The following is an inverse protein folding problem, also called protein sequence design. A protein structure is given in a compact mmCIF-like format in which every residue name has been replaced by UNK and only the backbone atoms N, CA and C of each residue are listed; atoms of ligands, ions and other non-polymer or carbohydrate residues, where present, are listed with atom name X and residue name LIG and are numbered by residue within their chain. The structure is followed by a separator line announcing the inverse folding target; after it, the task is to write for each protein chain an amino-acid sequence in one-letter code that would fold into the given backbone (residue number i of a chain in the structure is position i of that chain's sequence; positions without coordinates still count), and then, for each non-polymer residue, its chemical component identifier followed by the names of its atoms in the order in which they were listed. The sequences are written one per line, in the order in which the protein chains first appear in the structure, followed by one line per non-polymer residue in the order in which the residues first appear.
data_IF_141740797053
#
_entry.id   IF_141740797053
#
_cell.length_a   1.000
_cell.length_b   1.000
_cell.length_c   1.000
_cell.angle_alpha   90.00
_cell.angle_beta   90.00
_cell.angle_gamma   90.00
#
_symmetry.space_group_name_H-M   'P 1'
#
loop_
_entity.id
_entity.type
_entity.pdbx_description
1 polymer ?
#
# COMPACT_ATOMS: atom_id res chain seq x y z
N UNK A 1 -21.92 -13.65 -20.77
CA UNK A 1 -22.15 -12.58 -19.89
C UNK A 1 -20.74 -12.04 -19.12
N UNK A 2 -19.22 -13.13 -19.48
CA UNK A 2 -17.90 -12.93 -19.60
C UNK A 2 -17.78 -11.93 -21.07
N UNK A 3 -18.29 -12.22 -21.95
CA UNK A 3 -18.06 -11.28 -23.21
C UNK A 3 -18.40 -10.11 -23.11
N UNK A 4 -19.17 -9.45 -22.44
CA UNK A 4 -19.36 -8.51 -21.80
C UNK A 4 -18.18 -7.74 -21.03
N UNK A 5 -18.06 -8.44 -19.88
CA UNK A 5 -17.28 -8.23 -18.96
C UNK A 5 -15.65 -7.99 -19.84
N UNK A 6 -15.07 -8.74 -20.60
CA UNK A 6 -14.13 -8.16 -21.37
C UNK A 6 -13.62 -7.01 -22.22
N UNK A 7 -15.30 -7.33 -22.50
CA UNK A 7 -15.15 -5.64 -23.12
C UNK A 7 -15.45 -4.45 -22.99
N UNK A 8 -15.56 -4.12 -21.83
CA UNK A 8 -15.60 -3.48 -21.02
C UNK A 8 -14.44 -3.21 -20.24
N UNK A 9 -13.42 -4.45 -20.15
CA UNK A 9 -12.66 -4.58 -19.31
C UNK A 9 -12.78 -4.42 -17.66
N UNK A 10 -13.41 -4.63 -17.13
CA UNK A 10 -14.15 -4.58 -16.07
C UNK A 10 -14.54 -6.34 -15.17
N UNK A 11 -13.24 -5.93 -14.25
CA UNK A 11 -13.47 -7.94 -13.63
C UNK A 11 -14.51 -8.35 -12.85
N UNK A 12 -15.33 -7.44 -12.17
CA UNK A 12 -16.96 -7.51 -12.03
C UNK A 12 -17.91 -6.76 -12.73
N UNK A 13 -18.86 -6.91 -12.83
CA UNK A 13 -20.25 -6.27 -13.13
C UNK A 13 -21.36 -7.20 -13.08
N UNK A 14 -22.47 -6.31 -12.55
CA UNK A 14 -23.91 -6.96 -12.76
C UNK A 14 -25.11 -6.96 -13.87
N UNK A 15 -24.95 -8.24 -14.38
CA UNK A 15 -26.00 -7.64 -15.67
C UNK A 15 -28.02 -8.40 -15.08
N UNK A 16 -28.36 -7.40 -14.95
CA UNK A 16 -30.14 -7.41 -14.98
C UNK A 16 -30.31 -7.76 -16.17
N UNK A 17 -31.38 -8.84 -16.59
CA UNK A 17 -31.36 -9.75 -17.66
C UNK A 17 -33.30 -10.30 -17.47
N UNK A 18 -34.37 -9.97 -18.45
CA UNK A 18 -35.44 -10.79 -18.56
C UNK A 18 -35.29 -12.11 -19.31
N UNK A 19 -35.33 -13.07 -18.64
CA UNK A 19 -35.50 -14.53 -19.36
C UNK A 19 -37.07 -14.57 -19.32
N UNK A 20 -37.33 -15.51 -19.79
CA UNK A 20 -38.64 -16.84 -19.81
C UNK A 20 -37.90 -18.15 -18.95
N UNK A 21 -36.63 -18.55 -19.70
CA UNK A 21 -35.75 -19.67 -18.88
C UNK A 21 -34.65 -19.27 -18.86
N UNK A 22 -34.11 -18.79 -17.74
CA UNK A 22 -32.55 -18.72 -17.82
C UNK A 22 -31.66 -19.99 -17.96
N UNK A 23 -32.31 -20.79 -17.78
CA UNK A 23 -31.65 -22.76 -17.87
C UNK A 23 -31.40 -22.54 -19.81
N UNK A 24 -32.46 -21.69 -20.55
CA UNK A 24 -32.09 -22.08 -22.12
C UNK A 24 -31.31 -21.50 -22.55
N UNK A 25 -30.30 -21.80 -23.38
CA UNK A 25 -29.50 -20.70 -24.37
C UNK A 25 -30.07 -19.04 -24.54
N UNK A 26 -29.82 -18.19 -24.65
CA UNK A 26 -30.13 -16.98 -24.91
C UNK A 26 -30.03 -17.02 -26.88
N UNK A 27 -29.93 -17.25 -27.62
CA UNK A 27 -30.25 -17.80 -28.70
C UNK A 27 -31.54 -18.22 -28.94
N UNK A 28 -32.17 -18.99 -28.21
CA UNK A 28 -33.71 -19.48 -28.10
C UNK A 28 -34.72 -18.33 -28.14
N UNK A 29 -34.09 -17.35 -28.19
CA UNK A 29 -34.95 -15.90 -28.19
C UNK A 29 -35.77 -15.76 -26.31
N UNK A 30 -36.37 -14.84 -25.96
CA UNK A 30 -36.81 -14.49 -25.08
C UNK A 30 -35.76 -14.07 -23.91
N UNK A 31 -35.10 -13.28 -24.52
CA UNK A 31 -33.81 -13.00 -23.62
C UNK A 31 -33.55 -11.72 -23.69
N UNK A 32 -33.52 -11.03 -22.47
CA UNK A 32 -33.02 -9.42 -23.16
C UNK A 32 -32.08 -9.17 -21.90
N UNK A 33 -31.18 -8.02 -22.27
CA UNK A 33 -30.36 -7.16 -21.21
C UNK A 33 -31.40 -6.36 -20.89
N UNK A 34 -31.70 -5.78 -19.35
CA UNK A 34 -32.05 -4.88 -19.20
C UNK A 34 -31.03 -3.65 -18.94
N UNK A 35 -30.04 -3.79 -17.82
CA UNK A 35 -28.98 -3.28 -17.51
C UNK A 35 -27.87 -3.89 -16.95
N UNK A 36 -26.62 -2.54 -17.29
CA UNK A 36 -25.46 -3.06 -16.98
C UNK A 36 -24.85 -2.14 -16.12
N UNK A 37 -23.84 -3.11 -14.60
CA UNK A 37 -23.16 -1.95 -13.66
C UNK A 37 -21.97 -2.27 -13.71
N UNK A 38 -21.06 -1.62 -13.61
CA UNK A 38 -20.14 -1.88 -13.41
C UNK A 38 -19.53 -1.60 -11.78
N UNK A 39 -20.77 -1.49 -10.84
CA UNK A 39 -20.63 -1.88 -9.26
C UNK A 39 -21.82 -2.30 -8.80
N UNK A 40 -21.91 -3.55 -8.95
CA UNK A 40 -23.34 -4.55 -9.13
C UNK A 40 -23.50 -4.36 -7.16
N UNK A 41 -24.58 -3.66 -6.95
CA UNK A 41 -24.85 -4.37 -5.33
C UNK A 41 -25.07 -5.54 -5.02
N UNK A 42 -24.30 -6.19 -3.95
CA UNK A 42 -24.32 -7.45 -3.74
C UNK A 42 -24.54 -8.04 -2.36
N UNK A 43 -25.62 -7.44 -1.62
CA UNK A 43 -26.77 -7.43 -0.02
C UNK A 43 -27.61 -8.47 -0.63
N UNK A 44 -27.89 -8.92 -1.76
CA UNK A 44 -28.63 -9.96 -1.96
C UNK A 44 -28.64 -11.26 -2.23
N UNK A 45 -27.01 -11.59 -2.09
CA UNK A 45 -26.56 -12.58 -2.58
C UNK A 45 -25.78 -13.30 -0.95
N UNK A 46 -26.00 -12.00 -0.38
CA UNK A 46 -25.06 -12.44 1.34
C UNK A 46 -26.41 -12.51 1.93
N UNK A 47 -27.62 -11.60 1.93
CA UNK A 47 -29.11 -12.03 2.59
C UNK A 47 -29.99 -12.36 1.48
N UNK A 48 -30.27 -13.55 0.91
CA UNK A 48 -31.56 -14.10 -0.19
C UNK A 48 -32.29 -13.63 0.25
N UNK A 49 -33.94 -14.24 0.24
CA UNK A 49 -35.03 -14.19 1.00
C UNK A 49 -35.44 -15.48 1.00
N UNK A 50 -34.69 -16.43 -0.02
CA UNK A 50 -35.15 -17.57 -0.13
C UNK A 50 -33.58 -18.31 -0.91
N UNK A 51 -33.03 -19.43 -0.32
CA UNK A 51 -32.02 -19.77 -0.64
C UNK A 51 -30.15 -19.86 0.01
N UNK A 52 -29.27 -20.22 -0.38
CA UNK A 52 -28.54 -19.73 0.59
C UNK A 52 -27.28 -18.90 0.54
N UNK A 53 -26.49 -17.97 1.44
CA UNK A 53 -26.05 -17.07 0.84
C UNK A 53 -25.03 -17.28 0.58
N UNK A 54 -24.23 -16.34 -0.72
CA UNK A 54 -23.24 -16.68 -1.19
C UNK A 54 -21.83 -15.47 -1.08
N UNK A 55 -21.02 -16.03 -0.75
CA UNK A 55 -19.96 -14.49 -0.45
C UNK A 55 -19.36 -14.08 -1.89
N UNK A 56 -20.28 -13.01 -1.94
CA UNK A 56 -19.83 -12.25 -3.56
C UNK A 56 -19.07 -11.87 -3.52
N UNK A 57 -18.89 -10.97 -2.37
CA UNK A 57 -17.72 -9.67 -1.85
C UNK A 57 -16.70 -10.46 -1.73
N UNK A 58 -16.43 -11.63 -1.00
CA UNK A 58 -15.21 -12.47 -0.95
C UNK A 58 -14.76 -12.52 -2.42
N UNK A 59 -15.64 -13.43 -3.46
CA UNK A 59 -15.01 -13.44 -4.27
C UNK A 59 -14.46 -13.04 -5.48
N UNK A 60 -15.15 -11.22 -4.96
CA UNK A 60 -14.74 -9.95 -5.67
C UNK A 60 -13.36 -9.80 -5.41
N UNK A 61 -13.43 -9.65 -4.03
CA UNK A 61 -11.70 -9.32 -3.11
C UNK A 61 -11.09 -10.49 -3.82
N UNK A 62 -11.25 -11.60 -3.75
CA UNK A 62 -9.62 -12.57 -4.46
C UNK A 62 -10.08 -12.82 -5.90
N UNK A 63 -10.77 -11.97 -6.67
CA UNK A 63 -10.29 -12.10 -8.02
C UNK A 63 -9.48 -10.59 -8.33
N UNK A 64 -9.19 -9.79 -7.55
CA UNK A 64 -8.40 -9.10 -7.43
C UNK A 64 -6.93 -9.00 -6.70
N UNK A 65 -6.88 -9.48 -5.82
CA UNK A 65 -5.72 -10.11 -4.86
C UNK A 65 -5.81 -11.55 -4.83
N UNK A 66 -4.48 -11.46 -4.85
CA UNK A 66 -4.42 -13.18 -5.13
C UNK A 66 -4.12 -13.85 -3.39
N UNK A 67 -3.71 -13.15 -2.30
CA UNK A 67 -3.61 -13.52 -0.91
C UNK A 67 -3.81 -12.12 -0.36
N UNK A 68 -4.18 -11.93 1.17
CA UNK A 68 -4.64 -10.98 1.58
C UNK A 68 -3.13 -9.26 1.71
N UNK A 69 -2.36 -10.12 1.95
CA UNK A 69 -0.90 -9.57 1.82
C UNK A 69 -0.39 -8.55 0.44
N UNK A 70 -1.18 -9.08 -0.68
CA UNK A 70 -1.42 -8.31 -1.98
C UNK A 70 -2.18 -7.33 -2.01
N UNK A 71 -3.18 -7.40 -0.78
CA UNK A 71 -4.56 -6.46 -1.01
C UNK A 71 -3.62 -4.76 -0.33
N UNK A 72 -2.73 -4.80 0.55
CA UNK A 72 -1.64 -3.57 0.72
C UNK A 72 -0.53 -2.74 0.09
N UNK A 73 -0.39 -1.79 -0.05
CA UNK A 73 0.61 -0.94 -0.47
C UNK A 73 1.92 -1.12 0.72
N UNK A 74 2.96 -1.90 0.19
CA UNK A 74 4.29 -1.94 0.98
C UNK A 74 4.66 -0.40 1.52
N UNK A 75 4.71 -0.39 2.77
CA UNK A 75 5.29 1.38 3.05
C UNK A 75 6.20 1.42 4.26
N UNK A 76 7.42 2.28 3.78
CA UNK A 76 8.54 2.19 4.58
C UNK A 76 7.55 4.23 5.33
N UNK A 77 8.05 3.83 7.15
CA UNK A 77 7.22 4.66 7.48
C UNK A 77 9.18 5.46 8.68
N UNK A 78 8.88 6.88 8.29
CA UNK A 78 10.17 7.16 9.95
C UNK A 78 9.78 8.64 9.97
N UNK A 79 10.56 8.99 10.73
CA UNK A 79 10.72 10.47 11.12
C UNK A 79 11.31 11.53 10.68
N UNK A 80 12.86 10.88 10.07
CA UNK A 80 13.37 11.93 9.53
C UNK A 80 14.18 11.24 8.03
N UNK A 81 13.09 11.34 6.97
CA UNK A 81 13.59 10.77 5.86
C UNK A 81 13.95 11.69 5.32
N UNK A 82 15.28 12.18 4.68
CA UNK A 82 15.62 12.65 3.59
C UNK A 82 14.99 12.75 1.82
N UNK A 83 15.55 13.59 1.47
CA UNK A 83 15.25 13.70 -0.04
C UNK A 83 15.77 12.38 -0.68
N UNK A 84 17.45 12.83 -0.32
CA UNK A 84 18.06 11.59 -0.60
C UNK A 84 18.10 10.32 -0.30
N UNK A 85 17.62 9.90 0.62
CA UNK A 85 17.20 8.39 1.08
C UNK A 85 16.58 8.01 0.00
N UNK A 86 15.22 8.96 -0.01
CA UNK A 86 14.15 8.49 -1.04
C UNK A 86 14.29 8.44 -2.26
N UNK A 87 14.99 9.26 -2.77
CA UNK A 87 15.43 9.26 -4.40
C UNK A 87 16.71 7.90 -4.11
N UNK A 88 17.10 7.46 -3.38
CA UNK A 88 18.00 6.23 -3.21
C UNK A 88 17.21 4.96 -3.56
N UNK A 89 16.13 5.03 -2.50
CA UNK A 89 15.17 3.60 -2.26
C UNK A 89 14.22 3.30 -3.95
N UNK A 90 13.99 4.93 -4.30
CA UNK A 90 13.13 5.11 -5.59
C UNK A 90 13.82 4.52 -6.65
N UNK A 91 15.36 4.86 -6.78
CA UNK A 91 16.15 4.17 -7.70
C UNK A 91 16.25 2.54 -7.83
N UNK A 92 16.28 1.88 -6.42
CA UNK A 92 16.49 0.85 -6.15
C UNK A 92 15.53 -0.54 -6.59
N UNK A 93 13.88 0.39 -5.90
CA UNK A 93 12.67 -0.18 -6.27
C UNK A 93 12.58 -0.19 -8.06
N UNK A 94 13.06 0.81 -8.81
CA UNK A 94 13.05 0.93 -9.65
C UNK A 94 13.94 -0.02 -10.95
N UNK A 95 15.40 -0.59 -9.88
CA UNK A 95 16.43 -1.72 -10.45
C UNK A 95 15.51 -3.09 -10.13
N UNK A 96 14.74 -3.15 -9.23
CA UNK A 96 13.48 -4.27 -8.93
C UNK A 96 12.69 -4.81 -9.93
N UNK A 97 11.89 -3.57 -10.02
CA UNK A 97 10.46 -3.67 -10.72
C UNK A 97 10.47 -2.38 -11.25
N UNK A 98 11.33 -1.90 -12.41
CA UNK A 98 10.67 -0.78 -13.60
C UNK A 98 9.46 -0.27 -13.85
N UNK A 99 8.71 -0.51 -13.72
CA UNK A 99 6.79 -0.32 -13.93
C UNK A 99 6.16 0.15 -12.13
N UNK A 100 6.79 -0.60 -11.36
CA UNK A 100 6.05 0.10 -9.97
C UNK A 100 6.49 1.86 -10.06
N UNK A 101 5.15 2.04 -9.45
CA UNK A 101 5.00 3.17 -9.16
C UNK A 101 4.93 3.62 -7.63
N UNK A 102 5.90 4.69 -7.63
CA UNK A 102 6.38 5.03 -5.86
C UNK A 102 5.71 6.38 -5.35
N UNK A 103 5.41 6.87 -4.24
CA UNK A 103 4.96 7.52 -3.88
C UNK A 103 5.66 8.33 -2.49
N UNK A 104 5.87 9.17 -2.09
CA UNK A 104 6.99 9.48 -0.83
C UNK A 104 6.16 10.90 -0.27
N UNK A 105 6.09 10.98 1.20
CA UNK A 105 5.89 12.28 1.80
C UNK A 105 6.86 12.63 2.51
N UNK A 106 7.79 13.85 1.96
CA UNK A 106 8.84 14.35 2.78
C UNK A 106 8.63 15.64 3.21
N UNK A 107 9.48 16.29 3.64
CA UNK A 107 9.53 17.84 4.45
C UNK A 107 8.67 18.88 3.76
N UNK A 108 9.24 18.41 2.34
CA UNK A 108 8.77 19.64 1.12
C UNK A 108 7.29 19.22 0.30
N UNK A 109 6.81 17.93 0.81
CA UNK A 109 5.49 17.75 0.59
C UNK A 109 5.42 16.37 -0.04
N UNK A 110 4.57 15.70 -0.95
CA UNK A 110 3.81 14.85 -1.67
C UNK A 110 4.77 14.65 -2.96
N UNK A 111 5.73 13.50 -3.37
CA UNK A 111 6.31 13.32 -4.74
C UNK A 111 5.58 12.20 -5.29
N UNK A 112 5.51 12.11 -6.50
CA UNK A 112 5.39 10.90 -7.20
C UNK A 112 6.28 10.32 -8.39
N UNK A 113 6.90 9.30 -8.06
CA UNK A 113 7.36 9.11 -9.28
C UNK A 113 9.58 9.69 -9.18
N UNK A 114 9.82 10.22 -7.61
CA UNK A 114 10.28 11.49 -7.88
C UNK A 114 9.96 13.02 -8.30
N UNK A 115 9.30 12.78 -8.77
CA UNK A 115 8.56 14.70 -9.04
C UNK A 115 7.35 15.12 -7.99
N UNK A 116 7.73 16.48 -7.66
CA UNK A 116 7.07 16.94 -6.50
C UNK A 116 5.89 17.21 -7.06
N UNK A 117 4.81 16.81 -6.42
CA UNK A 117 3.06 16.96 -6.81
C UNK A 117 2.77 17.90 -5.82
N UNK A 118 2.37 18.30 -4.99
CA UNK A 118 1.84 19.27 -4.02
C UNK A 118 2.23 19.26 -2.35
N UNK A 119 2.07 20.22 -1.97
CA UNK A 119 2.10 20.55 -0.40
C UNK A 119 1.04 21.01 0.19
N UNK A 120 0.32 19.86 1.01
CA UNK A 120 -0.64 20.60 2.07
C UNK A 120 -0.22 21.06 3.36
N UNK A 121 -0.79 22.06 3.78
CA UNK A 121 -0.85 22.43 5.50
C UNK A 121 -1.49 21.31 6.44
N UNK A 122 -2.10 20.07 5.89
CA UNK A 122 -2.82 19.34 6.93
C UNK A 122 -1.78 17.99 6.54
N UNK A 123 -0.77 17.69 7.59
CA UNK A 123 -0.03 16.03 7.25
C UNK A 123 -1.15 15.16 6.81
N UNK A 124 -2.54 15.33 7.16
CA UNK A 124 -3.53 14.07 7.00
C UNK A 124 -4.05 14.19 5.20
N UNK A 125 -3.79 15.50 5.09
CA UNK A 125 -4.07 15.46 3.42
C UNK A 125 -2.81 14.82 2.57
N UNK A 126 -1.74 15.75 2.64
CA UNK A 126 -0.85 14.87 2.20
C UNK A 126 -0.55 13.18 2.27
N UNK A 127 -0.96 12.92 3.17
CA UNK A 127 -0.89 11.29 3.56
C UNK A 127 -2.01 10.85 2.77
N UNK A 128 -3.05 10.69 2.84
CA UNK A 128 -4.67 10.77 2.11
C UNK A 128 -4.11 10.80 0.97
N UNK A 129 -3.55 11.86 -0.17
CA UNK A 129 -3.07 11.99 -0.87
C UNK A 129 -2.78 10.56 -1.86
N UNK A 130 -1.52 10.22 -0.96
CA UNK A 130 -0.80 9.07 -1.69
C UNK A 130 -1.37 7.61 -1.14
N UNK A 131 -2.40 7.46 -0.37
CA UNK A 131 -2.99 6.43 -0.10
C UNK A 131 -4.26 5.89 -0.71
N UNK A 132 -4.68 7.24 -1.36
CA UNK A 132 -5.93 7.06 -2.27
C UNK A 132 -5.70 7.36 -3.54
N UNK A 133 -4.27 7.18 -4.48
CA UNK A 133 -3.92 7.51 -5.04
C UNK A 133 -4.18 5.76 -5.91
N UNK A 134 -4.86 5.44 -6.69
CA UNK A 134 -4.92 3.98 -7.24
C UNK A 134 -3.58 3.73 -8.18
N UNK A 135 -2.85 4.81 -8.63
CA UNK A 135 -1.24 4.04 -8.65
C UNK A 135 -0.06 3.67 -7.83
N UNK A 136 -0.29 4.38 -6.36
CA UNK A 136 0.39 4.24 -5.26
C UNK A 136 0.21 2.82 -5.27
N UNK A 137 1.85 2.21 -5.59
CA UNK A 137 2.50 0.83 -5.49
C UNK A 137 3.12 0.73 -4.59
N UNK A 138 4.00 1.57 -4.45
CA UNK A 138 4.66 1.70 -2.96
C UNK A 138 4.76 2.95 -2.31
N UNK A 139 5.08 2.95 -1.07
CA UNK A 139 4.75 4.44 -0.38
C UNK A 139 6.06 4.69 0.77
N UNK A 140 6.67 5.89 1.04
CA UNK A 140 7.62 6.02 1.60
C UNK A 140 6.82 7.24 2.68
N UNK A 141 6.58 7.33 3.57
CA UNK A 141 5.76 8.12 4.69
C UNK A 141 6.79 8.83 5.91
N UNK A 142 7.46 10.06 5.67
CA UNK A 142 7.49 10.64 6.96
C UNK A 142 6.50 11.24 7.61
N UNK A 143 7.09 11.07 9.38
CA UNK A 143 6.17 11.80 10.23
C UNK A 143 7.04 12.19 11.21
N UNK A 144 6.71 13.58 11.48
CA UNK A 144 7.65 14.35 12.34
C UNK A 144 6.49 14.06 14.17
N UNK A 145 7.15 14.27 14.64
CA UNK A 145 6.47 14.33 16.26
C UNK A 145 4.85 15.29 16.06
N UNK A 146 4.78 16.41 15.64
CA UNK A 146 3.81 17.34 15.47
C UNK A 146 2.80 16.55 14.94
N UNK A 147 2.74 15.95 13.58
CA UNK A 147 2.09 15.40 12.55
C UNK A 147 1.61 13.82 13.44
N UNK A 148 2.71 13.69 14.37
CA UNK A 148 1.58 12.33 14.87
C UNK A 148 0.73 13.27 15.73
N UNK A 149 1.28 13.72 17.03
CA UNK A 149 0.63 14.23 18.42
C UNK A 149 -1.21 15.07 17.12
N UNK A 150 -1.39 15.29 16.27
CA UNK A 150 -1.80 16.09 15.71
C UNK A 150 -3.18 14.89 15.45
N UNK A 151 -2.54 14.54 14.35
CA UNK A 151 -3.73 13.02 13.16
C UNK A 151 -3.22 11.89 13.57
N UNK A 152 -1.97 11.24 13.93
CA UNK A 152 -1.59 9.95 14.33
C UNK A 152 -0.94 9.24 13.05
N UNK A 153 -0.88 8.28 12.44
CA UNK A 153 -0.40 7.70 11.48
C UNK A 153 -0.96 7.78 10.17
N UNK A 154 -2.28 7.34 10.49
CA UNK A 154 -3.28 7.73 9.34
C UNK A 154 -3.47 6.30 8.70
N UNK A 155 -2.38 5.55 8.90
CA UNK A 155 -2.36 4.26 7.93
C UNK A 155 -2.09 2.92 9.50
N UNK A 156 -2.34 1.83 8.80
CA UNK A 156 -2.09 0.49 9.58
C UNK A 156 -0.90 -0.43 9.23
N UNK A 157 0.05 -0.08 9.65
CA UNK A 157 1.32 -1.05 9.60
C UNK A 157 2.29 -0.27 8.58
N UNK A 158 3.53 -1.07 8.86
CA UNK A 158 4.70 -0.46 8.12
C UNK A 158 5.49 -1.84 7.74
N UNK A 159 6.41 -1.70 6.60
CA UNK A 159 7.10 -3.10 6.31
C UNK A 159 8.57 -2.64 6.87
N UNK A 160 8.70 -1.33 6.59
CA UNK A 160 10.24 -0.92 7.29
C UNK A 160 9.88 0.66 8.56
N UNK A 161 10.38 0.16 9.47
CA UNK A 161 10.16 1.68 10.40
C UNK A 161 11.17 2.23 10.64
N UNK A 162 12.09 3.71 10.22
CA UNK A 162 13.33 4.07 10.74
C UNK A 162 13.19 4.80 11.54
N UNK A 163 13.84 5.09 12.67
CA UNK A 163 14.04 6.11 13.57
C UNK A 163 14.96 6.86 14.01
N UNK A 164 15.46 7.95 13.90
CA UNK A 164 16.54 8.13 13.21
C UNK A 164 16.55 9.28 14.65
N UNK A 165 17.19 9.40 15.80
CA UNK A 165 17.02 10.19 16.75
C UNK A 165 15.81 10.96 17.39
N UNK A 166 14.99 9.58 17.20
CA UNK A 166 13.54 9.73 17.22
C UNK A 166 13.26 10.12 19.02
N UNK A 167 12.20 11.47 19.09
CA UNK A 167 11.35 11.34 20.21
C UNK A 167 10.16 10.36 20.97
N UNK A 168 9.85 10.25 21.80
CA UNK A 168 8.69 9.69 22.35
C UNK A 168 7.55 9.60 21.43
N UNK A 169 7.30 10.53 20.56
CA UNK A 169 5.84 10.56 19.98
C UNK A 169 6.29 9.44 18.53
N UNK A 170 7.69 10.02 18.07
CA UNK A 170 7.96 9.08 17.22
C UNK A 170 8.35 8.21 17.13
N UNK A 171 8.71 7.30 18.31
CA UNK A 171 9.22 6.03 19.09
C UNK A 171 7.61 5.21 18.72
N UNK A 172 6.47 6.06 19.06
CA UNK A 172 5.30 5.15 18.47
C UNK A 172 5.18 4.24 17.71
N UNK A 173 5.91 4.77 16.54
CA UNK A 173 5.97 4.11 14.84
C UNK A 173 6.53 2.83 15.32
N UNK A 174 7.01 2.27 16.11
CA UNK A 174 7.18 0.87 16.30
C UNK A 174 5.96 -0.37 16.65
N UNK A 175 4.64 0.55 16.82
CA UNK A 175 3.45 -0.01 17.10
C UNK A 175 2.82 -0.14 15.46
N UNK A 176 3.33 0.31 13.88
CA UNK A 176 2.84 -0.02 13.07
C UNK A 176 3.85 -1.25 12.68
N UNK A 177 5.12 -1.29 13.02
CA UNK A 177 5.60 -2.55 12.08
C UNK A 177 4.85 -3.45 12.29
N UNK A 178 4.92 -4.49 10.85
CA UNK A 178 4.32 -5.84 10.90
C UNK A 178 4.69 -6.26 11.59
N UNK A 179 4.06 -8.11 11.48
CA UNK A 179 4.85 -8.85 11.83
C UNK A 179 6.30 -9.60 11.41
N UNK A 180 6.21 -9.39 10.40
CA UNK A 180 7.79 -9.18 9.26
C UNK A 180 8.21 -8.74 9.25
N UNK A 181 7.93 -7.16 9.92
CA UNK A 181 8.85 -5.86 9.36
C UNK A 181 10.07 -5.45 10.11
N UNK A 182 10.88 -4.95 9.52
CA UNK A 182 12.07 -4.32 9.91
C UNK A 182 12.18 -2.89 11.15
N UNK A 183 12.51 -2.93 12.33
CA UNK A 183 12.76 -1.80 12.14
C UNK A 183 14.21 -1.21 12.54
N UNK A 184 14.66 0.30 11.89
CA UNK A 184 15.92 0.69 12.04
C UNK A 184 15.75 1.86 12.81
N UNK A 185 16.57 1.40 14.16
CA UNK A 185 16.64 2.72 14.70
C UNK A 185 18.11 3.26 14.77
N UNK A 186 18.72 4.61 14.77
CA UNK A 186 19.26 5.17 14.70
C UNK A 186 19.74 6.52 15.93
N UNK A 187 21.04 6.27 16.83
CA UNK A 187 21.25 6.98 17.36
C UNK A 187 22.50 6.79 17.85
N UNK A 188 23.46 7.75 18.26
CA UNK A 188 24.78 7.82 19.01
C UNK A 188 25.87 7.54 17.84
N UNK A 189 25.24 7.80 16.64
CA UNK A 189 26.42 7.46 15.28
C UNK A 189 26.62 5.34 14.87
N UNK A 190 25.22 4.99 15.37
CA UNK A 190 25.23 3.47 15.62
C UNK A 190 23.57 3.41 14.65
N UNK A 191 23.71 2.36 13.97
CA UNK A 191 22.56 1.73 13.30
C UNK A 191 22.28 0.60 13.47
N UNK A 192 20.83 0.36 14.81
CA UNK A 192 20.71 -1.11 14.72
C UNK A 192 19.38 -1.45 13.78
N UNK A 193 19.67 -2.78 13.50
CA UNK A 193 18.37 -3.53 12.60
C UNK A 193 18.04 -4.73 13.63
N UNK A 194 16.61 -4.53 13.97
CA UNK A 194 15.54 -5.73 13.82
C UNK A 194 14.84 -6.46 13.45
N UNK A 195 14.20 -7.31 13.65
CA UNK A 195 13.38 -7.86 13.28
C UNK A 195 12.49 -8.70 14.85
N UNK A 196 11.47 -8.54 14.90
CA UNK A 196 10.84 -9.44 16.09
C UNK A 196 11.72 -9.45 17.26
N UNK A 197 12.54 -8.08 17.20
CA UNK A 197 12.71 -7.88 18.78
C UNK A 197 14.26 -8.49 18.75
N UNK A 198 14.62 -9.36 17.42
CA UNK A 198 15.98 -10.20 17.66
C UNK A 198 16.64 -8.73 16.61
N UNK A 199 17.83 -8.39 17.24
CA UNK A 199 18.86 -7.61 16.28
C UNK A 199 19.52 -8.61 15.17
N UNK A 200 19.50 -7.92 14.36
CA UNK A 200 19.90 -8.81 13.23
C UNK A 200 21.13 -8.04 12.28
N UNK A 201 21.79 -6.57 12.83
CA UNK A 201 22.85 -5.92 12.49
C UNK A 201 22.93 -4.79 13.61
N UNK A 202 24.04 -4.30 13.88
CA UNK A 202 24.64 -3.40 14.66
C UNK A 202 25.46 -2.70 13.63
N UNK A 203 26.00 -1.82 13.45
CA UNK A 203 26.61 -0.85 12.24
C UNK A 203 27.17 0.51 12.65
N UNK A 204 28.08 0.98 13.13
CA UNK A 204 28.37 2.10 13.19
C UNK A 204 29.11 3.29 11.97
N UNK A 205 28.65 4.31 11.86
CA UNK A 205 28.57 5.74 10.77
C UNK A 205 29.48 6.80 11.74
N UNK A 206 30.12 7.38 10.94
CA UNK A 206 31.23 8.93 11.28
C UNK A 206 30.25 9.90 10.99
N UNK A 207 29.81 10.10 9.83
CA UNK A 207 28.94 11.33 8.84
C UNK A 207 27.92 10.95 8.19
N UNK A 208 26.70 11.82 7.79
CA UNK A 208 26.15 11.40 7.45
C UNK A 208 25.69 11.05 6.44
N UNK A 209 26.72 10.87 5.33
CA UNK A 209 26.78 10.54 4.03
C UNK A 209 27.32 9.03 4.06
N UNK A 210 27.95 8.24 4.90
CA UNK A 210 27.82 6.95 5.57
C UNK A 210 26.61 6.92 6.38
N UNK A 211 26.01 7.05 6.66
CA UNK A 211 25.11 6.76 7.59
C UNK A 211 23.61 6.96 6.50
N UNK A 212 23.41 7.56 5.56
CA UNK A 212 22.52 7.27 4.21
C UNK A 212 23.03 5.78 3.60
N UNK A 213 24.06 5.72 3.23
CA UNK A 213 24.73 4.48 2.66
C UNK A 213 24.21 3.33 3.27
N UNK A 214 24.67 3.16 4.79
CA UNK A 214 24.70 2.28 5.30
C UNK A 214 22.90 1.88 5.88
N UNK A 215 22.34 3.05 5.96
CA UNK A 215 20.49 2.45 5.93
C UNK A 215 20.06 1.79 4.53
N UNK A 216 20.47 2.69 3.40
CA UNK A 216 20.44 1.93 2.25
C UNK A 216 20.71 0.55 1.86
N UNK A 217 22.16 0.11 2.09
CA UNK A 217 23.03 -1.17 2.36
C UNK A 217 21.80 -2.09 3.03
N UNK A 218 21.31 -1.35 4.27
CA UNK A 218 20.83 -2.13 5.27
C UNK A 218 19.01 -2.81 4.02
N UNK A 219 18.44 -1.35 3.63
CA UNK A 219 16.81 -1.54 3.40
C UNK A 219 17.07 -2.37 1.51
N UNK A 220 17.89 -2.38 1.14
CA UNK A 220 18.48 -3.06 0.10
C UNK A 220 17.81 -4.51 -0.48
N UNK A 221 17.86 -5.82 0.94
CA UNK A 221 17.33 -6.98 0.59
C UNK A 221 16.25 -7.17 0.82
N UNK A 222 15.98 -6.23 1.71
CA UNK A 222 14.54 -6.21 2.05
C UNK A 222 13.62 -5.59 1.13
N UNK A 223 13.77 -4.76 0.51
CA UNK A 223 12.98 -4.64 -0.81
C UNK A 223 12.86 -5.51 -1.67
N UNK A 224 13.75 -6.01 -2.01
CA UNK A 224 13.58 -7.25 -3.15
C UNK A 224 12.98 -8.77 -2.20
N UNK A 225 13.01 -8.70 -1.16
CA UNK A 225 11.72 -9.07 -0.76
C UNK A 225 9.99 -9.08 -0.54
N UNK A 226 10.39 -7.69 0.00
CA UNK A 226 8.91 -7.09 -0.36
C UNK A 226 8.05 -6.49 -1.49
N UNK A 227 8.90 -6.16 -2.69
CA UNK A 227 8.60 -6.00 -3.60
C UNK A 227 7.79 -7.50 -4.37
N UNK A 228 8.74 -8.12 -3.92
CA UNK A 228 8.92 -10.33 -4.52
C UNK A 228 7.38 -10.73 -4.19
N UNK A 229 6.89 -10.42 -2.71
CA UNK A 229 5.49 -10.99 -2.24
C UNK A 229 4.38 -10.44 -2.74
#
# INVERSE_FOLDING_TARGET
VESIALFFRVKCLGIDVLAGDIAKPWTDGNFGIIEINAGPGVFMHLAPAIGSAIDVPGLIMASHFKTPEYSRIPIIAGNNISKNLSDAIFNKIREINKDISYACLLEDGVHFNNDFFNKNDSHYQNVKIILRNPETEFAVLRHSKNDIYDFGFLHEGADIVILDNAEFAEESMKNLLLENGILIVISDHQIEVTRKDEVLSSISFYNEEDKEILIMSTIEPLLKEIINL
#
